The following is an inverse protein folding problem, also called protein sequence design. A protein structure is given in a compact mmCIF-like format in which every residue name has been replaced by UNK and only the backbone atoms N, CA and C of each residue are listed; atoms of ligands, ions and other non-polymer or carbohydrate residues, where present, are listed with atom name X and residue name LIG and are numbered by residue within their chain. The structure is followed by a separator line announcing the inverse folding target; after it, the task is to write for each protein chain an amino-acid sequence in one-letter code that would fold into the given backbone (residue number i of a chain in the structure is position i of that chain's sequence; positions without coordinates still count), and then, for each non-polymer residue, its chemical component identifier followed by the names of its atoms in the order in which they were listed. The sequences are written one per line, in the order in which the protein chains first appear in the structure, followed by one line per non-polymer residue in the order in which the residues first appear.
data_IF_923067062008
#
_entry.id   IF_923067062008
#
_cell.length_a   1.000
_cell.length_b   1.000
_cell.length_c   1.000
_cell.angle_alpha   90.00
_cell.angle_beta   90.00
_cell.angle_gamma   90.00
#
_symmetry.space_group_name_H-M   'P 1'
#
loop_
_entity.id
_entity.type
_entity.pdbx_description
1 polymer ?
#
# COMPACT_ATOMS: atom_id res chain seq x y z
N UNK A 1 20.89 3.75 -3.99
CA UNK A 1 20.46 4.88 -5.04
C UNK A 1 21.86 5.85 -5.42
N UNK A 2 21.70 5.97 -6.66
CA UNK A 2 22.87 6.76 -7.40
C UNK A 2 22.85 7.89 -6.97
N UNK A 3 24.52 8.02 -6.84
CA UNK A 3 25.23 9.70 -5.72
C UNK A 3 24.67 10.74 -6.72
N UNK A 4 24.84 10.47 -8.30
CA UNK A 4 24.44 11.55 -9.24
C UNK A 4 23.13 11.85 -9.67
N UNK A 5 22.57 10.76 -10.17
CA UNK A 5 20.70 11.23 -10.42
C UNK A 5 19.69 11.29 -9.08
N UNK A 6 20.42 10.79 -8.30
CA UNK A 6 19.85 9.93 -7.32
C UNK A 6 18.36 9.34 -7.81
N UNK A 7 18.54 8.19 -8.26
CA UNK A 7 17.79 7.39 -8.54
C UNK A 7 17.80 6.18 -8.09
N UNK A 8 16.60 5.58 -7.70
CA UNK A 8 16.51 4.12 -6.93
C UNK A 8 17.01 3.03 -7.59
N UNK A 9 17.84 2.12 -7.54
CA UNK A 9 18.20 1.15 -8.52
C UNK A 9 17.57 -0.19 -8.04
N UNK A 10 17.64 -0.04 -6.62
CA UNK A 10 17.41 -1.36 -5.75
C UNK A 10 16.57 -0.95 -4.81
N UNK A 11 16.07 -1.80 -4.29
CA UNK A 11 15.12 -1.80 -2.92
C UNK A 11 15.39 -3.56 -2.19
N UNK A 12 16.03 -2.80 -1.06
CA UNK A 12 16.79 -4.75 -0.30
C UNK A 12 15.72 -4.79 1.32
N UNK A 13 14.92 -5.66 1.59
CA UNK A 13 14.28 -5.70 2.53
C UNK A 13 14.58 -6.79 3.36
N UNK A 14 15.10 -6.69 4.40
CA UNK A 14 15.23 -7.59 5.44
C UNK A 14 14.28 -8.22 6.61
N UNK A 15 14.33 -9.34 6.85
CA UNK A 15 12.93 -9.72 7.82
C UNK A 15 14.19 -10.62 9.00
N UNK A 16 13.20 -10.56 9.87
CA UNK A 16 13.67 -11.76 10.99
C UNK A 16 12.47 -12.48 11.44
N UNK A 17 12.29 -14.45 11.35
CA UNK A 17 11.76 -14.74 11.48
C UNK A 17 11.19 -14.90 12.98
N UNK A 18 9.89 -14.34 13.07
CA UNK A 18 8.93 -14.44 14.47
C UNK A 18 8.75 -15.60 15.48
N UNK A 19 8.71 -17.06 14.50
CA UNK A 19 8.45 -17.81 14.62
C UNK A 19 10.19 -18.27 15.85
N UNK A 20 10.83 -18.05 15.67
CA UNK A 20 11.90 -18.09 16.73
C UNK A 20 12.06 -16.73 17.81
N UNK A 21 10.98 -15.90 17.50
CA UNK A 21 11.06 -14.96 19.16
C UNK A 21 10.95 -15.34 20.19
N UNK A 22 10.13 -16.43 20.79
CA UNK A 22 10.63 -17.32 21.80
C UNK A 22 11.64 -17.89 22.18
N UNK A 23 12.61 -18.08 21.31
CA UNK A 23 14.31 -18.46 21.44
C UNK A 23 14.89 -17.82 21.54
N UNK A 24 14.88 -16.32 21.24
CA UNK A 24 15.71 -15.47 21.48
C UNK A 24 15.47 -14.94 23.02
N UNK A 25 14.10 -14.70 23.60
CA UNK A 25 13.57 -13.92 24.21
C UNK A 25 14.41 -14.87 25.42
N UNK A 26 14.40 -16.07 25.57
CA UNK A 26 15.03 -16.99 26.44
C UNK A 26 16.55 -16.95 26.42
N UNK A 27 17.38 -16.81 25.32
CA UNK A 27 18.70 -16.88 25.42
C UNK A 27 19.42 -15.45 25.66
N UNK A 28 18.60 -14.43 25.50
CA UNK A 28 18.93 -13.16 25.06
C UNK A 28 19.91 -13.48 23.69
N UNK A 29 19.46 -14.24 22.97
CA UNK A 29 20.00 -13.45 21.89
C UNK A 29 19.22 -12.31 20.44
N UNK A 30 20.03 -12.23 19.84
CA UNK A 30 19.35 -10.33 18.95
C UNK A 30 18.43 -11.56 18.13
N UNK A 31 17.65 -10.95 17.02
CA UNK A 31 16.92 -11.39 16.09
C UNK A 31 17.75 -11.48 15.25
N UNK A 32 17.49 -12.91 14.45
CA UNK A 32 18.32 -13.35 12.66
C UNK A 32 17.79 -12.65 12.05
N UNK A 33 18.66 -11.34 11.29
CA UNK A 33 17.93 -10.29 10.58
C UNK A 33 18.79 -10.52 8.97
N UNK A 34 17.55 -11.24 8.17
CA UNK A 34 18.10 -12.07 7.02
C UNK A 34 17.46 -11.21 5.47
N UNK A 35 18.25 -10.88 4.39
CA UNK A 35 17.82 -10.90 3.41
C UNK A 35 16.06 -11.65 2.63
N UNK A 36 15.13 -10.95 2.63
CA UNK A 36 14.22 -11.56 2.11
C UNK A 36 14.13 -11.06 0.86
N UNK A 37 14.20 -10.22 -0.10
CA UNK A 37 14.19 -9.86 -1.58
C UNK A 37 14.81 -8.82 -1.42
N UNK A 38 15.71 -8.55 -2.76
CA UNK A 38 15.65 -7.39 -3.82
C UNK A 38 14.44 -7.25 -4.76
N UNK A 39 13.73 -6.06 -4.52
CA UNK A 39 12.59 -6.10 -5.23
C UNK A 39 13.20 -5.86 -7.05
N UNK A 40 14.30 -5.61 -7.71
CA UNK A 40 14.88 -5.88 -8.80
C UNK A 40 15.52 -7.16 -9.10
N UNK A 41 15.66 -8.05 -8.18
CA UNK A 41 15.72 -9.40 -8.93
C UNK A 41 14.63 -10.07 -8.79
N UNK A 42 13.68 -10.06 -7.54
CA UNK A 42 12.17 -10.49 -7.88
C UNK A 42 11.27 -10.33 -9.03
N UNK A 43 10.89 -9.10 -9.28
CA UNK A 43 10.06 -8.78 -9.98
C UNK A 43 10.65 -8.52 -11.11
N UNK A 44 12.07 -8.53 -11.62
CA UNK A 44 12.53 -8.54 -13.00
C UNK A 44 13.00 -9.53 -13.75
N UNK A 45 12.11 -10.72 -13.08
CA UNK A 45 12.32 -11.96 -13.50
C UNK A 45 10.61 -12.08 -14.44
N UNK A 46 9.85 -11.18 -14.22
CA UNK A 46 8.26 -10.54 -14.42
C UNK A 46 8.50 -9.23 -15.79
N UNK A 47 9.45 -8.46 -15.25
CA UNK A 47 9.30 -6.89 -16.10
C UNK A 47 10.61 -6.99 -16.01
N UNK A 48 11.43 -7.61 -17.00
CA UNK A 48 12.84 -7.12 -17.61
C UNK A 48 13.37 -6.20 -17.88
N UNK A 49 14.56 -5.91 -16.63
CA UNK A 49 15.23 -4.35 -16.66
C UNK A 49 16.88 -4.31 -17.09
N UNK A 50 17.46 -3.34 -17.27
CA UNK A 50 18.87 -3.35 -17.74
C UNK A 50 19.22 -3.44 -16.56
N UNK A 51 20.71 -4.30 -16.12
CA UNK A 51 21.74 -3.61 -14.86
C UNK A 51 21.60 -2.33 -14.69
N UNK A 52 21.78 -1.55 -15.05
CA UNK A 52 22.23 -0.19 -15.21
C UNK A 52 20.97 0.93 -15.44
N UNK A 53 19.41 0.03 -15.41
CA UNK A 53 18.41 0.88 -15.87
C UNK A 53 17.89 1.19 -14.29
N UNK A 54 17.74 2.20 -13.71
CA UNK A 54 16.96 2.68 -12.54
C UNK A 54 15.35 1.83 -12.50
N UNK A 55 14.92 1.66 -11.41
CA UNK A 55 13.75 1.21 -10.91
C UNK A 55 12.30 2.89 -10.97
N UNK A 56 12.15 3.19 -12.49
CA UNK A 56 11.42 3.35 -12.46
C UNK A 56 9.82 3.68 -12.43
N UNK A 57 9.03 4.55 -12.31
CA UNK A 57 7.89 4.71 -12.17
C UNK A 57 6.80 4.15 -13.30
N UNK A 58 7.28 3.79 -14.27
CA UNK A 58 7.10 3.01 -15.67
C UNK A 58 7.59 1.79 -15.45
N UNK A 59 8.63 1.08 -14.71
CA UNK A 59 9.04 0.07 -14.47
C UNK A 59 7.92 -0.29 -13.08
N UNK A 60 7.64 0.24 -12.14
CA UNK A 60 6.80 -0.24 -10.65
C UNK A 60 5.51 -0.50 -11.64
N UNK A 61 4.80 1.05 -13.11
CA UNK A 61 3.91 0.41 -13.51
C UNK A 61 3.31 -0.94 -14.09
N UNK A 62 4.48 -1.12 -15.05
CA UNK A 62 4.89 -2.57 -15.86
C UNK A 62 4.49 -3.82 -14.64
N UNK A 63 5.47 -3.68 -13.47
CA UNK A 63 5.47 -4.61 -13.04
C UNK A 63 3.46 -5.15 -11.89
N UNK A 64 3.48 -4.24 -11.77
CA UNK A 64 1.55 -3.88 -11.57
C UNK A 64 0.94 -4.59 -12.58
N UNK A 65 0.80 -4.33 -14.08
CA UNK A 65 0.38 -5.29 -15.01
C UNK A 65 0.97 -6.55 -15.14
N UNK A 66 2.30 -6.72 -14.68
CA UNK A 66 2.51 -8.20 -14.97
C UNK A 66 1.68 -8.97 -13.66
N UNK A 67 1.18 -8.39 -12.89
CA UNK A 67 0.35 -9.25 -11.42
C UNK A 67 -0.67 -9.04 -11.99
N UNK A 68 -1.37 -8.60 -13.12
CA UNK A 68 -2.96 -8.38 -13.68
C UNK A 68 -2.85 -9.94 -14.66
N UNK A 69 -1.44 -10.00 -15.36
CA UNK A 69 -1.57 -11.38 -15.98
C UNK A 69 -0.82 -12.57 -15.94
N UNK A 70 -0.60 -12.64 -14.55
CA UNK A 70 0.15 -13.63 -14.01
C UNK A 70 0.02 -13.51 -12.45
N UNK A 71 -1.24 -14.76 -12.21
CA UNK A 71 -1.12 -14.60 -10.32
C UNK A 71 0.43 -14.94 -9.96
N UNK A 72 1.01 -16.05 -10.63
CA UNK A 72 2.17 -16.22 -9.67
C UNK A 72 3.47 -15.51 -9.45
N UNK A 73 3.17 -13.95 -10.16
CA UNK A 73 3.89 -12.87 -10.00
C UNK A 73 3.18 -12.21 -8.65
N UNK A 74 2.35 -11.84 -8.72
CA UNK A 74 1.34 -11.50 -7.77
C UNK A 74 1.01 -12.20 -6.40
N UNK A 75 1.14 -13.17 -6.54
CA UNK A 75 1.91 -14.27 -4.79
C UNK A 75 3.23 -14.00 -4.73
N UNK A 76 4.03 -13.77 -5.47
CA UNK A 76 5.16 -13.68 -5.16
C UNK A 76 5.38 -11.94 -4.13
N UNK A 77 4.31 -11.44 -5.40
CA UNK A 77 4.20 -10.11 -4.56
C UNK A 77 3.30 -10.00 -2.93
N UNK A 78 2.38 -10.90 -2.80
CA UNK A 78 1.96 -11.24 -1.73
C UNK A 78 2.75 -11.64 -0.65
N UNK A 79 3.71 -12.61 -0.88
CA UNK A 79 4.72 -13.18 0.07
C UNK A 79 5.21 -12.20 0.75
N UNK A 80 5.90 -10.90 -0.07
CA UNK A 80 6.72 -10.13 -0.11
C UNK A 80 5.84 -8.87 1.15
N UNK A 81 4.77 -8.83 0.30
CA UNK A 81 3.88 -7.83 1.31
C UNK A 81 3.68 -8.10 2.65
N UNK A 82 3.21 -9.58 2.73
CA UNK A 82 3.30 -9.98 3.85
C UNK A 82 4.54 -10.63 4.94
N UNK A 83 5.63 -9.86 4.56
CA UNK A 83 6.85 -9.90 5.21
C UNK A 83 7.59 -11.65 5.44
N UNK A 84 7.16 -12.84 4.17
CA UNK A 84 7.48 -14.30 4.76
C UNK A 84 6.02 -14.72 6.15
N UNK A 85 5.29 -13.43 6.40
CA UNK A 85 4.76 -14.21 7.81
C UNK A 85 3.64 -15.23 6.90
N UNK A 86 3.49 -16.21 8.01
CA UNK A 86 2.35 -17.24 7.83
C UNK A 86 1.13 -16.93 8.47
N UNK A 87 1.30 -15.99 9.03
CA UNK A 87 -0.21 -14.68 9.51
C UNK A 87 -1.21 -14.00 8.78
N UNK A 88 -0.53 -13.89 7.22
CA UNK A 88 -1.25 -13.21 6.39
C UNK A 88 -2.13 -13.96 5.44
N UNK A 89 -3.46 -13.18 5.84
CA UNK A 89 -4.42 -13.95 5.33
C UNK A 89 -4.00 -14.29 2.97
N UNK A 90 -4.74 -15.47 3.06
CA UNK A 90 -4.47 -15.94 1.74
C UNK A 90 -5.58 -15.23 0.84
N UNK A 91 -4.71 -14.70 -0.48
CA UNK A 91 -5.63 -14.00 -1.48
C UNK A 91 -5.60 -14.94 -2.57
N UNK A 92 -6.66 -15.64 -2.71
CA UNK A 92 -6.75 -16.45 -3.90
C UNK A 92 -7.18 -15.73 -5.27
N UNK A 93 -6.36 -15.60 -6.60
CA UNK A 93 -6.93 -15.15 -7.51
C UNK A 93 -8.51 -15.07 -8.07
N UNK A 94 -9.52 -16.29 -7.55
CA UNK A 94 -10.73 -15.71 -7.97
C UNK A 94 -11.29 -15.06 -6.90
N UNK A 95 -10.35 -14.11 -5.96
CA UNK A 95 -11.24 -13.56 -5.18
C UNK A 95 -10.77 -12.05 -5.07
N UNK A 96 -11.65 -10.96 -4.86
CA UNK A 96 -11.06 -9.49 -4.99
C UNK A 96 -9.79 -9.15 -4.69
N UNK A 97 -9.29 -10.05 -3.87
CA UNK A 97 -7.75 -8.87 -3.02
C UNK A 97 -6.94 -9.26 -4.30
N UNK A 98 -6.64 -9.58 -4.97
CA UNK A 98 -5.66 -9.31 -6.08
C UNK A 98 -6.18 -8.07 -6.77
N UNK A 99 -7.19 -7.70 -7.55
CA UNK A 99 -8.03 -6.93 -8.16
C UNK A 99 -7.64 -5.71 -6.90
N UNK A 100 -8.41 -5.57 -5.96
CA UNK A 100 -8.25 -5.01 -4.99
C UNK A 100 -6.70 -3.95 -4.79
N UNK A 101 -5.74 -4.81 -4.29
CA UNK A 101 -4.25 -4.79 -3.87
C UNK A 101 -3.96 -3.96 -4.88
N UNK A 102 -3.93 -4.63 -6.43
CA UNK A 102 -3.52 -4.08 -7.40
C UNK A 102 -3.63 -2.92 -7.98
N UNK A 103 -5.18 -2.36 -7.91
CA UNK A 103 -5.71 -1.12 -8.20
C UNK A 103 -5.73 -0.06 -7.02
N UNK A 104 -5.43 -0.51 -5.61
CA UNK A 104 -4.88 0.38 -4.54
C UNK A 104 -2.93 0.54 -4.38
N UNK A 105 -2.42 -0.18 -5.49
CA UNK A 105 -1.03 0.35 -5.91
C UNK A 105 -1.12 1.38 -6.62
N UNK A 106 -2.04 1.63 -7.35
CA UNK A 106 -2.07 2.53 -8.56
C UNK A 106 -2.92 3.97 -7.87
N UNK A 107 -3.56 3.46 -6.71
CA UNK A 107 -4.28 4.56 -6.44
C UNK A 107 -3.02 5.70 -5.54
N UNK A 108 -2.31 6.65 -6.44
CA UNK A 108 -1.80 7.28 -5.67
C UNK A 108 -2.40 8.76 -4.99
N UNK A 109 -3.31 9.09 -5.34
CA UNK A 109 -4.50 10.03 -4.36
C UNK A 109 -5.61 9.21 -3.46
N UNK A 110 -6.27 9.89 -2.55
CA UNK A 110 -7.08 9.29 -1.74
C UNK A 110 -8.39 8.80 -2.50
N UNK A 111 -8.63 10.23 -3.42
CA UNK A 111 -9.91 9.67 -3.86
C UNK A 111 -9.75 8.71 -5.33
N UNK A 112 -8.61 8.30 -5.23
CA UNK A 112 -8.96 6.82 -6.37
C UNK A 112 -8.89 5.97 -5.29
N UNK A 113 -9.08 5.50 -4.27
CA UNK A 113 -9.15 4.56 -2.67
C UNK A 113 -10.28 3.48 -3.96
N UNK A 114 -9.68 2.09 -3.55
CA UNK A 114 -10.30 0.88 -4.64
C UNK A 114 -11.02 0.18 -3.45
N UNK A 115 -10.90 0.24 -2.61
CA UNK A 115 -11.84 -0.15 -1.43
C UNK A 115 -13.39 0.34 -0.82
N UNK A 116 -14.22 0.07 -0.77
CA UNK A 116 -15.49 0.55 0.07
C UNK A 116 -14.70 0.79 1.35
N UNK A 117 -14.66 2.36 1.60
CA UNK A 117 -14.30 2.81 3.53
C UNK A 117 -15.64 2.87 4.06
N UNK A 118 -15.70 1.77 4.60
CA UNK A 118 -16.64 1.53 5.79
C UNK A 118 -16.26 1.88 6.70
N UNK A 119 -17.28 3.35 7.31
CA UNK A 119 -17.06 3.57 8.81
C UNK A 119 -18.41 3.03 9.72
N UNK A 120 -18.02 1.89 10.30
CA UNK A 120 -19.14 1.72 11.38
C UNK A 120 -19.13 2.55 12.72
N UNK A 121 -19.83 3.79 12.04
CA UNK A 121 -20.05 4.53 13.23
C UNK A 121 -21.13 3.61 13.93
N UNK A 122 -20.68 3.81 15.59
CA UNK A 122 -21.67 2.93 16.11
C UNK A 122 -21.98 4.54 17.03
N UNK A 123 -23.50 4.61 16.85
CA UNK A 123 -23.50 5.64 17.66
C UNK A 123 -24.31 4.83 19.19
N UNK A 124 -23.08 5.61 20.11
CA UNK A 124 -23.96 4.93 21.39
C UNK A 124 -25.56 5.23 21.63
N UNK A 125 -26.00 3.97 21.62
CA UNK A 125 -27.99 4.10 21.62
C UNK A 125 -28.66 5.69 22.26
N UNK A 126 -29.20 6.83 21.77
CA UNK A 126 -30.05 7.77 21.78
C UNK A 126 -30.48 8.39 21.00
N UNK A 127 -31.62 7.78 20.98
CA UNK A 127 -32.77 8.38 19.70
C UNK A 127 -32.72 8.29 18.21
N UNK A 128 -33.41 8.46 17.66
CA UNK A 128 -33.21 7.64 15.54
C UNK A 128 -32.99 8.47 14.86
N UNK A 129 -32.01 9.14 13.85
CA UNK A 129 -31.93 10.00 12.97
C UNK A 129 -31.99 9.14 11.65
N UNK A 130 -33.03 9.02 11.32
CA UNK A 130 -33.58 8.88 9.47
C UNK A 130 -32.77 10.17 9.11
N UNK A 131 -31.42 9.72 8.53
CA UNK A 131 -30.59 10.97 8.06
C UNK A 131 -29.20 10.12 7.40
N UNK A 132 -29.23 8.52 6.91
CA UNK A 132 -28.48 7.83 6.17
C UNK A 132 -28.39 8.18 4.73
N UNK A 133 -29.51 8.62 3.83
CA UNK A 133 -30.13 8.20 2.39
C UNK A 133 -29.37 9.69 1.91
N UNK A 134 -28.32 10.29 2.46
CA UNK A 134 -28.33 11.62 1.42
C UNK A 134 -26.37 11.86 1.31
N UNK A 135 -25.22 10.80 1.59
CA UNK A 135 -23.87 10.54 2.01
C UNK A 135 -23.54 10.38 0.52
N UNK A 136 -24.45 9.56 -0.44
CA UNK A 136 -23.94 9.02 -1.59
C UNK A 136 -23.86 9.78 -2.72
N UNK A 137 -24.46 11.00 -3.09
CA UNK A 137 -24.58 12.43 -3.78
C UNK A 137 -24.97 13.35 -3.72
N UNK A 138 -23.01 13.43 -3.54
CA UNK A 138 -22.54 14.89 -3.78
C UNK A 138 -21.02 14.97 -4.62
N UNK A 139 -20.45 13.79 -5.13
CA UNK A 139 -19.69 14.04 -6.44
C UNK A 139 -20.22 14.61 -7.31
N UNK A 140 -21.10 15.46 -8.34
CA UNK A 140 -20.73 15.91 -8.96
C UNK A 140 -21.57 17.14 -9.32
N UNK A 141 -22.25 18.34 -8.40
CA UNK A 141 -22.55 19.38 -8.39
C UNK A 141 -21.91 19.95 -7.20
N UNK A 142 -21.07 21.40 -7.15
CA UNK A 142 -20.65 22.00 -6.47
C UNK A 142 -20.00 22.81 -6.51
N UNK A 143 -19.83 24.58 -6.40
CA UNK A 143 -18.39 25.28 -6.65
C UNK A 143 -17.81 25.36 -4.89
N UNK A 144 -16.43 25.58 -5.12
CA UNK A 144 -15.57 25.02 -4.05
C UNK A 144 -15.65 26.44 -2.80
N UNK A 145 -15.67 26.33 -1.68
CA UNK A 145 -16.19 27.27 -0.74
C UNK A 145 -15.00 27.36 0.23
N UNK A 146 -14.16 27.65 -0.37
CA UNK A 146 -12.89 28.09 0.86
C UNK A 146 -12.69 29.29 1.16
N UNK A 147 -13.58 29.57 2.68
CA UNK A 147 -13.56 31.08 2.73
C UNK A 147 -12.30 31.10 3.30
N UNK A 148 -11.32 32.36 2.97
CA UNK A 148 -10.40 33.00 3.24
C UNK A 148 -10.04 33.80 4.37
N UNK A 149 -10.92 33.68 5.19
CA UNK A 149 -10.74 34.18 6.85
C UNK A 149 -10.30 33.13 7.99
N UNK A 150 -10.04 32.15 7.45
CA UNK A 150 -9.24 30.59 8.65
C UNK A 150 -7.71 31.02 8.35
N UNK A 151 -6.73 32.43 7.76
CA UNK A 151 -5.48 32.08 8.06
C UNK A 151 -5.61 33.66 8.73
N UNK A 152 -5.52 33.17 10.11
CA UNK A 152 -4.87 34.55 10.67
C UNK A 152 -3.93 35.90 9.93
N UNK A 153 -4.11 36.46 9.81
CA UNK A 153 -3.97 37.78 9.84
C UNK A 153 -4.43 38.85 10.58
N UNK A 154 -3.95 39.63 11.59
CA UNK A 154 -4.26 40.41 12.66
C UNK A 154 -4.56 42.09 11.53
N UNK A 155 -4.74 42.73 12.72
CA UNK A 155 -5.06 44.17 12.54
C UNK A 155 -5.98 44.86 12.34
N UNK A 156 -6.97 45.77 13.15
CA UNK A 156 -6.45 46.75 14.15
C UNK A 156 -7.70 47.96 13.65
N UNK A 157 -7.96 48.25 15.06
CA UNK A 157 -8.49 49.88 15.63
C UNK A 157 -9.35 49.32 16.46
#
# INVERSE_FOLDING_TARGET
VDTKSWNVFDSETYVANLDKAAEWDKTGATPDWHLEYSARKAYGAHVPIAADAPLTASWWHNVTTAFEKNNAAFQEYWTYHGKSSKEQPACPDDGPCPKEMICNMRAGKSADTCSTISFSVKRSDDEPATALGRLSKRSEDAPQPWNKKLCGLTSGL
#
